data_IF_725650816440
#
_entry.id   IF_725650816440
#
_cell.length_a   1.000
_cell.length_b   1.000
_cell.length_c   1.000
_cell.angle_alpha   90.00
_cell.angle_beta   90.00
_cell.angle_gamma   90.00
#
_symmetry.space_group_name_H-M   'P 1'
#
loop_
_entity.id
_entity.type
_entity.pdbx_description
1 polymer ?
#
# COMPACT_ATOMS: atom_id res chain seq x y z
N UNK A 1 5.93 10.79 4.40
CA UNK A 1 6.99 10.24 3.34
C UNK A 1 7.48 10.87 2.87
N UNK A 2 8.82 11.03 2.36
CA UNK A 2 9.37 11.46 1.05
C UNK A 2 8.10 11.21 -0.22
N UNK A 3 8.66 12.31 -1.05
CA UNK A 3 7.69 12.15 -2.38
C UNK A 3 7.96 10.91 -3.00
N UNK A 4 7.13 10.25 -3.65
CA UNK A 4 7.20 9.02 -4.43
C UNK A 4 7.83 9.20 -5.67
N UNK A 5 8.49 8.22 -6.18
CA UNK A 5 8.65 8.63 -7.79
C UNK A 5 7.81 8.51 -8.67
N UNK A 6 8.33 9.37 -9.52
CA UNK A 6 7.30 9.40 -11.16
C UNK A 6 7.10 7.89 -11.57
N UNK A 7 5.82 7.54 -12.19
CA UNK A 7 5.93 6.12 -12.85
C UNK A 7 6.48 6.19 -14.28
N UNK A 8 7.89 5.53 -14.47
CA UNK A 8 8.47 5.12 -15.67
C UNK A 8 7.45 4.73 -16.93
N UNK A 9 7.70 5.29 -18.06
CA UNK A 9 7.76 4.71 -19.04
C UNK A 9 8.39 4.14 -19.60
N UNK A 10 8.13 2.54 -19.71
CA UNK A 10 8.94 1.74 -20.14
C UNK A 10 8.88 0.38 -21.14
N UNK A 11 7.42 1.49 -21.88
CA UNK A 11 6.99 0.91 -23.46
C UNK A 11 6.73 -0.26 -23.37
N UNK A 12 6.20 -0.88 -22.34
CA UNK A 12 5.21 -1.83 -21.87
C UNK A 12 3.84 -1.62 -22.64
N UNK A 13 3.25 -2.97 -23.24
CA UNK A 13 1.75 -2.17 -23.84
C UNK A 13 0.90 -2.28 -22.30
N UNK A 14 0.11 -1.13 -22.30
CA UNK A 14 -1.21 -1.49 -21.44
C UNK A 14 -1.68 -3.23 -21.09
N UNK A 15 -2.03 -3.22 -20.37
CA UNK A 15 -3.04 -4.69 -20.26
C UNK A 15 -4.26 -4.23 -20.86
N UNK A 16 -5.15 -4.99 -21.41
CA UNK A 16 -6.72 -5.18 -22.28
C UNK A 16 -7.36 -4.73 -20.51
N UNK A 17 -8.00 -3.68 -20.81
CA UNK A 17 -9.47 -3.19 -20.06
C UNK A 17 -8.42 -1.80 -18.71
N UNK A 18 -6.93 -1.99 -18.53
CA UNK A 18 -6.68 -0.86 -18.00
C UNK A 18 -6.68 0.14 -18.35
N UNK A 19 -7.17 1.00 -17.72
CA UNK A 19 -7.23 2.78 -17.86
C UNK A 19 -6.33 3.34 -17.20
N UNK A 20 -5.86 4.65 -17.80
CA UNK A 20 -4.56 5.59 -17.02
C UNK A 20 -5.24 6.21 -15.62
N UNK A 21 -6.90 6.59 -15.76
CA UNK A 21 -6.96 7.28 -14.32
C UNK A 21 -6.54 5.54 -12.91
N UNK A 22 -7.35 4.64 -13.67
CA UNK A 22 -6.60 3.15 -12.68
C UNK A 22 -5.18 3.11 -12.16
N UNK A 23 -4.30 3.65 -12.91
CA UNK A 23 -2.84 3.85 -12.65
C UNK A 23 -2.96 4.80 -11.39
N UNK A 24 -3.35 6.51 -11.87
CA UNK A 24 -3.10 7.43 -10.78
C UNK A 24 -3.98 7.40 -9.42
N UNK A 25 -5.38 6.55 -9.56
CA UNK A 25 -6.22 6.04 -8.29
C UNK A 25 -5.08 5.32 -7.54
N UNK A 26 -4.57 3.91 -8.09
CA UNK A 26 -3.78 3.22 -7.35
C UNK A 26 -2.34 4.00 -6.81
N UNK A 27 -1.41 4.60 -7.40
CA UNK A 27 -0.90 5.85 -6.87
C UNK A 27 -1.01 6.22 -5.68
N UNK A 28 -2.38 7.16 -5.50
CA UNK A 28 -2.85 8.09 -4.70
C UNK A 28 -3.44 6.78 -3.60
N UNK A 29 -3.92 5.85 -3.67
CA UNK A 29 -4.34 4.87 -2.78
C UNK A 29 -3.29 3.97 -1.98
N UNK A 30 -2.32 3.71 -2.48
CA UNK A 30 -0.85 3.42 -2.12
C UNK A 30 0.12 4.20 -1.82
N UNK A 31 -0.28 5.70 -1.92
CA UNK A 31 0.38 6.50 -1.28
C UNK A 31 -0.27 6.63 0.64
N UNK A 32 -1.50 6.87 0.18
CA UNK A 32 -2.12 6.73 1.45
C UNK A 32 -1.69 5.76 2.21
N UNK A 33 -1.95 4.70 2.40
CA UNK A 33 -1.72 3.02 2.49
C UNK A 33 -0.31 3.15 3.31
N UNK A 34 0.77 3.27 2.36
CA UNK A 34 2.10 3.45 2.82
C UNK A 34 1.78 5.04 4.32
N UNK A 35 1.28 5.94 4.01
CA UNK A 35 1.16 6.89 5.31
C UNK A 35 0.76 5.85 6.16
N UNK A 36 -0.67 5.52 5.90
CA UNK A 36 -1.36 4.36 7.48
C UNK A 36 -0.42 3.73 8.32
N UNK A 37 0.39 2.90 7.37
CA UNK A 37 1.09 2.35 8.09
C UNK A 37 2.48 3.23 8.95
N UNK A 38 3.20 4.24 8.10
CA UNK A 38 3.73 4.72 8.64
C UNK A 38 3.47 4.74 9.83
N UNK A 39 2.19 5.81 10.10
CA UNK A 39 1.43 6.04 11.41
C UNK A 39 1.60 5.01 12.34
N UNK A 40 0.93 3.68 11.92
CA UNK A 40 0.60 2.66 13.24
C UNK A 40 2.02 2.48 13.50
N UNK A 41 3.40 2.18 12.88
CA UNK A 41 4.46 1.46 13.21
C UNK A 41 4.79 3.22 14.11
N UNK A 42 5.14 4.22 13.41
CA UNK A 42 5.64 5.36 14.83
C UNK A 42 4.61 5.32 16.61
N UNK A 43 3.36 4.59 16.29
CA UNK A 43 2.61 4.98 16.94
C UNK A 43 3.05 3.00 18.13
N UNK A 44 3.47 2.61 17.34
CA UNK A 44 3.99 1.36 17.96
C UNK A 44 3.04 0.17 17.59
N UNK A 45 1.59 0.42 17.62
CA UNK A 45 0.57 -0.36 16.82
C UNK A 45 1.04 -1.24 16.14
N UNK A 46 1.63 -2.32 16.45
CA UNK A 46 2.24 -2.94 14.84
C UNK A 46 1.06 -4.10 14.35
N UNK A 47 0.24 -4.95 15.91
CA UNK A 47 -1.08 -5.50 15.75
C UNK A 47 -1.75 -5.11 14.23
N UNK A 48 -1.64 -3.67 13.76
CA UNK A 48 -2.57 -3.00 12.89
C UNK A 48 -2.32 -3.06 11.45
N UNK A 49 -0.67 -3.53 11.54
CA UNK A 49 -0.19 -3.31 10.25
C UNK A 49 -0.62 -4.59 9.25
N UNK A 50 -0.81 -5.78 9.95
CA UNK A 50 -1.17 -6.88 9.24
C UNK A 50 -3.24 -6.33 8.84
N UNK A 51 -3.83 -5.74 9.59
CA UNK A 51 -4.49 -5.55 9.23
C UNK A 51 -5.31 -4.44 8.11
N UNK A 52 -4.12 -3.86 7.96
CA UNK A 52 -3.73 -2.33 6.89
C UNK A 52 -3.67 -3.29 5.72
N UNK A 53 -2.78 -4.18 5.77
CA UNK A 53 -2.21 -5.07 4.87
C UNK A 53 -3.35 -5.39 3.88
N UNK A 54 -4.00 -6.39 5.61
CA UNK A 54 -5.00 -7.23 4.61
C UNK A 54 -6.49 -6.80 4.42
N UNK A 55 -6.64 -5.25 4.36
CA UNK A 55 -7.94 -4.60 4.11
C UNK A 55 -7.10 -4.31 2.91
N UNK A 56 -6.09 -3.12 2.58
CA UNK A 56 -5.47 -2.60 1.10
C UNK A 56 -5.45 -3.63 -0.34
N UNK A 57 -4.90 -5.33 0.14
CA UNK A 57 -5.10 -6.38 -0.71
C UNK A 57 -6.19 -6.91 -0.97
N UNK A 58 -7.07 -6.63 -0.38
CA UNK A 58 -8.54 -7.16 -0.08
C UNK A 58 -8.54 -8.82 0.19
N UNK A 59 -7.73 -9.13 1.14
CA UNK A 59 -7.41 -10.14 1.31
C UNK A 59 -9.01 -10.88 2.45
N UNK A 60 -9.30 -11.84 2.04
CA UNK A 60 -10.50 -11.94 2.99
C UNK A 60 -9.92 -13.66 3.36
N UNK A 61 -8.97 -13.85 4.65
CA UNK A 61 -9.60 -15.32 5.36
C UNK A 61 -10.66 -15.67 5.19
N UNK A 62 -11.53 -16.39 4.94
CA UNK A 62 -13.04 -16.84 5.21
C UNK A 62 -14.05 -16.10 6.09
N UNK A 63 -14.46 -15.33 5.61
CA UNK A 63 -15.12 -14.28 6.65
C UNK A 63 -15.37 -14.06 8.11
N UNK A 64 -14.33 -13.46 8.40
CA UNK A 64 -14.91 -13.33 9.36
C UNK A 64 -15.15 -11.75 9.91
N UNK A 65 -16.34 -12.00 10.63
CA UNK A 65 -17.63 -10.85 10.39
C UNK A 65 -17.36 -9.78 11.45
N UNK A 66 -15.84 -8.99 11.12
CA UNK A 66 -15.60 -7.92 11.48
C UNK A 66 -15.90 -6.78 11.06
N UNK A 67 -17.07 -6.37 11.27
CA UNK A 67 -17.86 -4.87 10.44
C UNK A 67 -16.93 -3.80 10.01
N UNK A 68 -15.82 -3.44 10.93
CA UNK A 68 -14.91 -2.11 10.83
C UNK A 68 -14.00 -2.92 9.59
N UNK A 69 -13.55 -3.76 9.21
CA UNK A 69 -12.96 -4.22 8.23
C UNK A 69 -13.25 -4.58 6.98
N UNK A 70 -14.82 -4.74 7.28
CA UNK A 70 -15.86 -5.00 5.72
C UNK A 70 -16.17 -3.42 5.45
N UNK A 71 -16.40 -2.21 6.46
CA UNK A 71 -16.46 -1.20 5.94
C UNK A 71 -15.13 -0.10 5.03
N UNK A 72 -13.89 -0.56 5.42
CA UNK A 72 -12.82 -0.29 4.60
C UNK A 72 -12.49 -0.90 3.73
N UNK A 73 -13.33 -2.09 3.18
CA UNK A 73 -12.93 -2.92 1.96
C UNK A 73 -13.91 -2.25 0.93
N UNK A 74 -15.40 -1.89 1.45
CA UNK A 74 -16.13 -1.54 0.55
C UNK A 74 -16.17 -0.28 0.38
N UNK A 75 -15.11 0.88 1.08
CA UNK A 75 -14.95 2.25 0.19
C UNK A 75 -13.66 1.98 -0.44
N UNK A 76 -12.57 1.13 -0.35
CA UNK A 76 -11.66 0.71 -1.07
C UNK A 76 -11.97 0.08 -2.82
N UNK A 77 -12.95 -0.81 -2.87
CA UNK A 77 -13.61 -1.20 -3.43
C UNK A 77 -14.62 -0.34 -4.70
N UNK A 78 -14.99 1.28 -3.63
CA UNK A 78 -15.50 1.72 -5.15
C UNK A 78 -14.16 2.75 -5.54
N UNK A 79 -13.20 2.98 -4.53
CA UNK A 79 -12.14 3.62 -5.21
C UNK A 79 -11.48 3.06 -6.59
N UNK A 80 -11.27 1.19 -6.10
CA UNK A 80 -10.39 0.85 -7.19
C UNK A 80 -10.69 -0.65 -7.26
N UNK A 81 -11.27 -1.09 -8.48
CA UNK A 81 -12.29 -2.07 -8.27
C UNK A 81 -11.25 -3.59 -7.52
N UNK A 82 -11.22 -4.67 -6.96
CA UNK A 82 -10.59 -5.89 -6.93
C UNK A 82 -9.91 -6.20 -8.54
N UNK A 83 -10.61 -6.24 -8.85
CA UNK A 83 -10.37 -6.77 -10.66
C UNK A 83 -9.37 -5.49 -11.34
N UNK A 84 -9.22 -4.42 -10.93
CA UNK A 84 -8.13 -4.07 -11.67
C UNK A 84 -7.40 -3.38 -10.94
N UNK A 85 -6.87 -3.90 -9.54
CA UNK A 85 -5.86 -3.87 -8.67
C UNK A 85 -5.37 -5.41 -9.51
N UNK A 86 -5.57 -6.29 -9.19
CA UNK A 86 -5.35 -7.26 -9.94
C UNK A 86 -4.38 -7.46 -11.17
N UNK A 87 -5.02 -6.71 -11.98
CA UNK A 87 -4.40 -6.41 -13.66
C UNK A 87 -3.45 -5.24 -13.18
N UNK A 88 -3.14 -4.25 -12.46
CA UNK A 88 -2.05 -3.54 -11.44
C UNK A 88 -1.09 -4.53 -11.67
N UNK A 89 -1.42 -5.60 -10.42
CA UNK A 89 -0.33 -6.07 -9.88
C UNK A 89 0.70 -7.12 -10.97
N UNK A 90 0.23 -7.34 -12.17
CA UNK A 90 0.38 -7.67 -13.34
C UNK A 90 1.44 -6.66 -14.44
N UNK A 91 1.26 -5.68 -13.91
CA UNK A 91 1.94 -4.21 -14.95
C UNK A 91 2.95 -4.00 -14.40
N UNK A 92 3.85 -4.66 -15.30
CA UNK A 92 5.13 -4.46 -14.58
C UNK A 92 5.79 -3.09 -14.29
N UNK A 93 5.30 -1.80 -15.10
CA UNK A 93 5.85 -0.90 -14.90
C UNK A 93 5.05 -0.21 -12.96
N UNK A 94 4.13 -1.10 -13.18
CA UNK A 94 3.45 -0.59 -11.70
C UNK A 94 3.63 -1.46 -10.86
N UNK A 95 4.41 -2.44 -10.73
CA UNK A 95 5.41 -3.58 -10.10
C UNK A 95 6.39 -3.01 -9.71
N UNK A 96 7.27 -2.34 -10.82
CA UNK A 96 8.83 -1.59 -10.45
C UNK A 96 8.41 -0.22 -9.56
N UNK A 97 7.72 0.61 -10.03
CA UNK A 97 6.95 1.83 -9.56
C UNK A 97 6.87 1.40 -7.67
N UNK A 98 5.83 0.35 -7.51
CA UNK A 98 5.48 -0.21 -6.37
C UNK A 98 6.37 -0.46 -5.49
N UNK A 99 7.17 -1.62 -6.12
CA UNK A 99 8.80 -1.49 -5.51
C UNK A 99 9.72 -0.18 -4.99
N UNK A 100 9.81 0.22 -5.78
CA UNK A 100 10.65 1.87 -5.54
C UNK A 100 9.94 2.63 -4.06
N UNK A 101 8.58 2.61 -3.86
CA UNK A 101 8.09 3.07 -3.14
C UNK A 101 8.11 2.23 -1.85
N UNK A 102 8.26 1.10 -1.98
CA UNK A 102 8.03 0.12 -0.66
C UNK A 102 9.45 0.21 -0.24
N UNK A 103 10.85 0.75 -0.66
CA UNK A 103 11.83 0.62 -0.26
C UNK A 103 11.78 1.92 0.39
N UNK A 104 11.46 3.31 0.07
CA UNK A 104 10.93 4.01 0.12
C UNK A 104 10.65 4.39 2.15
N UNK A 105 9.31 3.80 1.95
CA UNK A 105 9.00 3.22 3.17
C UNK A 105 9.51 2.34 4.28
N UNK A 106 9.93 1.17 3.55
CA UNK A 106 11.44 1.11 4.38
C UNK A 106 12.46 1.69 5.18
N UNK A 107 13.06 2.15 4.43
CA UNK A 107 13.75 3.48 4.84
C UNK A 107 13.22 4.69 5.87
N UNK A 108 12.32 4.94 5.04
CA UNK A 108 11.61 5.99 6.14
C UNK A 108 11.17 5.11 7.86
N UNK A 109 10.64 3.99 7.69
CA UNK A 109 10.04 3.29 8.89
C UNK A 109 12.11 2.89 9.54
N UNK A 110 13.14 2.54 9.10
CA UNK A 110 13.97 2.30 9.70
C UNK A 110 14.57 3.44 10.07
N UNK A 111 14.72 4.68 9.57
CA UNK A 111 15.16 6.03 10.00
C UNK A 111 14.69 6.63 11.53
N UNK A 112 13.25 6.08 11.47
CA UNK A 112 12.07 6.50 12.72
C UNK A 112 12.54 5.28 13.68
N UNK A 113 12.73 4.16 13.42
CA UNK A 113 12.62 2.75 14.46
C UNK A 113 13.92 2.63 15.25
N UNK A 114 15.21 2.82 14.32
CA UNK A 114 16.49 2.75 14.37
C UNK A 114 17.03 3.52 16.04
N UNK A 115 16.57 4.89 15.84
CA UNK A 115 16.80 5.67 17.28
C UNK A 115 16.51 5.57 18.21
N UNK A 116 15.33 5.05 18.59
CA UNK A 116 14.31 4.35 19.59
C UNK A 116 14.90 3.03 20.03
N UNK A 117 15.22 2.32 19.41
CA UNK A 117 15.64 0.63 19.70
C UNK A 117 16.72 0.82 19.88
N UNK A 118 18.08 1.59 19.67
CA UNK A 118 19.08 1.29 20.34
C UNK A 118 19.18 2.37 21.29
N UNK A 119 18.49 2.92 21.84
CA UNK A 119 18.87 3.46 23.17
C UNK A 119 19.66 2.85 24.51
N UNK A 120 20.14 2.57 24.61
CA UNK A 120 20.54 2.01 25.89
C UNK A 120 19.89 1.91 26.74
N UNK A 121 19.11 0.51 27.61
CA UNK A 121 17.65 0.65 28.56
C UNK A 121 18.42 0.87 29.83
N UNK A 122 17.30 1.95 30.69
CA UNK A 122 18.33 2.56 32.07
C UNK A 122 18.89 1.12 32.99
#
# INVERSE_FOLDING_TARGET
LPEFPDLKDEGKPEPDGLLPQHVHTYQLIYREHCEAILDVMVNLQFPLVETLWKSFWRFSEGQSNDTDTLDLHDDSEKRLPKSVLVLLCKYEPVLHWTRECDNLLYQSLVEILIPDVLRPIP
#
